data_IF_916016359118
#
_entry.id   IF_916016359118
#
_cell.length_a   1.000
_cell.length_b   1.000
_cell.length_c   1.000
_cell.angle_alpha   90.00
_cell.angle_beta   90.00
_cell.angle_gamma   90.00
#
_symmetry.space_group_name_H-M   'P 1'
#
loop_
_entity.id
_entity.type
_entity.pdbx_description
1 polymer ?
#
# COMPACT_ATOMS: atom_id res chain seq x y z
N UNK A 1 10.64 8.48 9.97
CA UNK A 1 9.86 7.50 11.09
C UNK A 1 9.66 6.82 10.22
N UNK A 2 9.83 5.17 10.32
CA UNK A 2 8.80 4.32 9.34
C UNK A 2 7.93 3.42 10.02
N UNK A 3 6.89 3.48 9.31
CA UNK A 3 5.58 2.75 9.46
C UNK A 3 5.49 1.41 8.82
N UNK A 4 5.21 0.46 9.28
CA UNK A 4 5.07 -1.19 8.94
C UNK A 4 3.50 -1.21 9.10
N UNK A 5 3.13 -1.47 7.90
CA UNK A 5 1.79 -1.65 7.82
C UNK A 5 1.95 -3.03 7.33
N UNK A 6 1.23 -4.36 7.80
CA UNK A 6 1.05 -5.39 7.73
C UNK A 6 -0.53 -5.96 7.42
N UNK A 7 -1.00 -7.05 6.22
CA UNK A 7 -2.46 -7.04 6.27
C UNK A 7 -1.53 -8.71 6.21
N UNK A 8 -1.50 -9.34 7.29
CA UNK A 8 -1.26 -10.83 7.80
C UNK A 8 -2.47 -11.34 7.75
N UNK A 9 -2.54 -12.35 6.39
CA UNK A 9 -3.31 -13.27 6.82
C UNK A 9 -3.32 -14.05 7.43
N UNK A 10 -3.46 -13.80 9.06
CA UNK A 10 -3.59 -14.67 10.24
C UNK A 10 -4.60 -15.64 10.29
N UNK A 11 -4.39 -16.26 9.71
CA UNK A 11 -5.41 -17.83 9.97
C UNK A 11 -6.01 -17.97 11.09
N UNK A 12 -7.53 -17.53 9.66
CA UNK A 12 -8.76 -18.35 10.27
C UNK A 12 -9.29 -16.67 10.52
N UNK A 13 -10.50 -16.80 10.39
CA UNK A 13 -11.71 -15.72 10.59
C UNK A 13 -11.15 -14.52 11.15
N UNK A 14 -11.25 -13.38 9.92
CA UNK A 14 -11.72 -12.22 9.82
C UNK A 14 -10.95 -11.33 9.18
N UNK A 15 -11.32 -10.49 7.94
CA UNK A 15 -11.02 -9.96 7.42
C UNK A 15 -10.72 -8.59 7.72
N UNK A 16 -9.94 -7.88 8.24
CA UNK A 16 -9.16 -6.45 8.55
C UNK A 16 -8.41 -6.18 7.85
N UNK A 17 -8.46 -5.57 7.09
CA UNK A 17 -8.04 -4.63 6.14
C UNK A 17 -7.52 -3.36 7.07
N UNK A 18 -7.31 -3.46 8.43
CA UNK A 18 -6.63 -2.58 8.96
C UNK A 18 -5.15 -1.97 8.35
N UNK A 19 -4.14 -2.50 8.25
CA UNK A 19 -3.28 -1.98 8.06
C UNK A 19 -2.98 -1.54 6.71
N UNK A 20 -4.10 -1.71 5.44
CA UNK A 20 -4.26 -0.67 4.19
C UNK A 20 -5.24 0.46 4.56
N UNK A 21 -6.22 0.22 5.51
CA UNK A 21 -6.67 1.28 5.88
C UNK A 21 -6.08 2.63 6.96
N UNK A 22 -5.50 2.06 7.90
CA UNK A 22 -3.75 2.85 8.50
C UNK A 22 -3.62 3.77 7.59
N UNK A 23 -2.41 2.77 6.60
CA UNK A 23 -1.85 3.78 5.53
C UNK A 23 -2.71 4.52 4.76
N UNK A 24 -3.46 4.10 4.80
CA UNK A 24 -4.32 5.56 3.72
C UNK A 24 -4.70 6.77 4.55
N UNK A 25 -4.75 5.95 5.46
CA UNK A 25 -5.23 7.22 6.69
C UNK A 25 -3.93 8.54 6.95
N UNK A 26 -2.65 7.58 7.16
CA UNK A 26 -1.62 7.83 7.28
C UNK A 26 -1.00 8.77 5.96
N UNK A 27 -1.17 8.44 4.79
CA UNK A 27 -0.98 9.09 3.56
C UNK A 27 -1.62 10.40 3.29
N UNK A 28 -2.96 10.49 3.75
CA UNK A 28 -3.87 11.43 3.26
C UNK A 28 -2.92 12.38 4.64
N UNK A 29 -2.90 12.00 5.99
CA UNK A 29 -2.17 13.09 6.75
C UNK A 29 -0.71 13.35 6.30
N UNK A 30 -0.21 13.02 5.35
CA UNK A 30 0.68 13.31 5.14
C UNK A 30 2.70 13.00 6.07
N UNK A 31 1.72 11.49 6.46
CA UNK A 31 2.87 11.55 7.62
C UNK A 31 3.98 10.39 6.89
N UNK A 32 4.11 10.29 5.56
CA UNK A 32 5.15 9.76 4.40
C UNK A 32 4.50 9.79 3.07
N UNK A 33 5.77 10.17 2.56
CA UNK A 33 5.23 10.17 0.88
C UNK A 33 6.10 8.83 0.07
N UNK A 34 6.48 8.09 0.71
CA UNK A 34 6.91 6.60 0.11
C UNK A 34 6.32 5.69 0.80
N UNK A 35 5.89 4.80 -0.22
CA UNK A 35 5.51 3.76 0.54
C UNK A 35 6.48 2.49 -0.05
N UNK A 36 7.01 1.53 0.20
CA UNK A 36 8.18 0.47 -0.15
C UNK A 36 7.58 -0.95 0.34
N UNK A 37 7.70 -1.67 -1.00
CA UNK A 37 6.81 -3.38 -1.24
C UNK A 37 7.87 -3.96 -2.10
N UNK A 38 8.30 -5.35 -1.40
CA UNK A 38 8.90 -6.57 -2.09
C UNK A 38 7.85 -6.77 -3.77
N UNK A 39 6.96 -6.91 -4.27
CA UNK A 39 6.19 -6.61 -5.07
C UNK A 39 4.43 -6.34 -4.65
N UNK A 40 3.93 -5.60 -6.22
CA UNK A 40 2.28 -5.26 -5.88
C UNK A 40 1.30 -6.37 -5.39
N UNK A 41 1.90 -7.87 -5.61
CA UNK A 41 1.38 -8.81 -5.10
C UNK A 41 1.05 -9.15 -3.67
N UNK A 42 2.19 -8.63 -2.97
CA UNK A 42 2.48 -8.64 -1.51
C UNK A 42 1.43 -7.84 -0.42
N UNK A 43 1.17 -6.48 -1.37
CA UNK A 43 -0.11 -5.33 -1.33
C UNK A 43 -1.40 -6.14 -1.24
N UNK A 44 -1.29 -6.31 -2.40
CA UNK A 44 -2.90 -7.12 -2.80
C UNK A 44 -2.64 -8.13 -3.96
N UNK A 45 -3.62 -9.17 -4.05
CA UNK A 45 -3.83 -9.76 -5.19
C UNK A 45 -5.03 -9.32 -6.19
N UNK A 46 -5.34 -8.60 -5.70
CA UNK A 46 -6.99 -8.08 -6.21
C UNK A 46 -6.21 -6.93 -7.32
N UNK A 47 -6.12 -6.95 -8.63
CA UNK A 47 -6.19 -5.31 -9.57
C UNK A 47 -6.73 -4.46 -8.88
N UNK A 48 -8.26 -4.25 -8.59
CA UNK A 48 -9.00 -3.68 -8.30
C UNK A 48 -8.36 -2.70 -7.34
N UNK A 49 -7.64 -3.64 -6.00
CA UNK A 49 -7.14 -3.00 -5.02
C UNK A 49 -5.72 -2.25 -5.13
N UNK A 50 -5.86 -2.95 -5.87
CA UNK A 50 -3.53 -2.34 -6.46
C UNK A 50 -4.47 -0.76 -7.44
N UNK A 51 -4.71 -0.84 -8.16
CA UNK A 51 -5.18 -0.18 -8.82
C UNK A 51 -5.96 1.16 -8.50
N UNK A 52 -6.81 1.16 -6.73
CA UNK A 52 -7.20 1.72 -6.17
C UNK A 52 -5.82 2.81 -4.82
N UNK A 53 -5.13 1.79 -4.51
CA UNK A 53 -3.53 2.17 -3.74
C UNK A 53 -3.06 3.04 -5.01
N UNK A 54 -2.68 2.63 -6.44
CA UNK A 54 -1.85 3.61 -7.03
C UNK A 54 -2.78 4.69 -7.61
N UNK A 55 -4.03 4.83 -7.51
CA UNK A 55 -4.66 6.24 -7.66
C UNK A 55 -4.48 7.24 -5.96
N UNK A 56 -4.61 6.38 -5.15
CA UNK A 56 -4.46 7.34 -3.95
C UNK A 56 -3.07 8.02 -3.99
N UNK A 57 -2.36 6.57 -4.25
CA UNK A 57 -0.41 7.27 -4.24
C UNK A 57 -0.50 8.57 -5.08
N UNK A 58 -1.09 8.40 -6.28
CA UNK A 58 -0.93 9.67 -7.05
C UNK A 58 -1.41 11.22 -6.78
N UNK A 59 -3.18 10.55 -6.01
CA UNK A 59 -4.19 11.89 -5.08
C UNK A 59 -3.62 12.41 -3.82
N UNK A 60 -2.37 11.76 -3.31
CA UNK A 60 -1.97 12.40 -2.09
C UNK A 60 -0.10 12.62 -2.23
N UNK A 61 0.53 12.31 -3.64
CA UNK A 61 1.60 12.63 -3.74
C UNK A 61 2.41 11.72 -3.39
N UNK A 62 1.88 10.56 -3.02
CA UNK A 62 3.11 9.25 -2.16
C UNK A 62 3.76 8.22 -3.25
N UNK A 63 4.95 8.59 -3.52
CA UNK A 63 5.73 7.49 -4.38
C UNK A 63 5.82 6.09 -3.84
N UNK A 64 4.97 4.87 -4.83
CA UNK A 64 5.26 3.65 -5.14
C UNK A 64 6.62 2.98 -5.51
N UNK A 65 7.37 2.22 -4.10
CA UNK A 65 8.30 1.61 -4.91
C UNK A 65 7.85 0.11 -4.37
N UNK A 66 8.58 -0.85 -5.63
CA UNK A 66 8.76 -2.19 -5.17
C UNK A 66 10.16 -2.51 -5.68
N UNK A 67 10.09 -4.14 -5.18
CA UNK A 67 11.84 -4.68 -5.03
C UNK A 67 12.05 -4.70 -6.43
N UNK A 68 10.53 -5.07 -7.27
CA UNK A 68 10.97 -5.82 -8.55
C UNK A 68 11.09 -4.44 -9.34
N UNK A 69 10.32 -3.58 -9.37
CA UNK A 69 10.22 -2.61 -11.24
C UNK A 69 10.50 -1.15 -10.29
N UNK A 70 11.38 -1.01 -9.21
CA UNK A 70 11.64 0.46 -8.93
C UNK A 70 10.42 1.08 -8.35
N UNK A 71 10.55 2.12 -8.93
CA UNK A 71 9.27 3.32 -8.81
C UNK A 71 8.13 2.78 -9.39
N UNK A 72 6.76 2.67 -9.52
CA UNK A 72 5.63 2.33 -9.86
C UNK A 72 4.81 3.52 -10.61
N UNK A 73 5.02 3.68 -11.51
CA UNK A 73 4.81 5.54 -12.40
C UNK A 73 3.51 4.63 -13.03
N UNK A 74 3.59 2.86 -13.74
CA UNK A 74 2.36 2.80 -14.87
C UNK A 74 1.68 1.88 -14.18
N UNK A 75 0.58 1.71 -14.28
CA UNK A 75 -0.15 0.28 -14.05
C UNK A 75 -0.98 0.22 -14.94
#
# INVERSE_FOLDING_TARGET
MVAVYEDAAQTGATMARGGLADMLKDAEAGRFSIIVAEGLDRISRSLADIASIHRMCQHYGVSLFTSHEGEVTDL
#
